data_IF_544027718757
#
_entry.id   IF_544027718757
#
_cell.length_a   1.000
_cell.length_b   1.000
_cell.length_c   1.000
_cell.angle_alpha   90.00
_cell.angle_beta   90.00
_cell.angle_gamma   90.00
#
_symmetry.space_group_name_H-M   'P 1'
#
loop_
_entity.id
_entity.type
_entity.pdbx_description
1 polymer ?
#
# COMPACT_ATOMS: atom_id res chain seq x y z
N UNK A 1 -7.27 15.32 5.82
CA UNK A 1 -7.56 14.68 7.17
C UNK A 1 -6.15 13.67 7.09
N UNK A 2 -5.75 13.33 8.29
CA UNK A 2 -4.78 11.86 8.11
C UNK A 2 -5.18 11.37 9.02
N UNK A 3 -5.13 9.33 9.00
CA UNK A 3 -5.55 8.46 9.72
C UNK A 3 -4.68 8.04 10.42
N UNK A 4 -4.30 7.81 12.06
CA UNK A 4 -3.42 6.83 12.51
C UNK A 4 -3.99 5.42 12.58
N UNK A 5 -3.00 4.48 12.20
CA UNK A 5 -3.07 3.26 12.15
C UNK A 5 -3.31 2.61 13.31
N UNK A 6 -3.86 1.28 13.81
CA UNK A 6 -3.67 0.86 14.86
C UNK A 6 -2.66 0.83 16.28
N UNK A 7 -1.81 0.77 15.42
CA UNK A 7 -0.32 0.60 16.16
C UNK A 7 0.02 1.96 16.49
N UNK A 8 -0.20 3.21 15.81
CA UNK A 8 -0.03 4.07 16.11
C UNK A 8 1.24 5.14 15.26
N UNK A 9 2.02 4.22 14.35
CA UNK A 9 3.02 4.21 13.67
C UNK A 9 3.28 4.68 12.71
N UNK A 10 1.63 4.50 11.93
CA UNK A 10 1.91 4.91 10.67
C UNK A 10 0.57 5.34 10.11
N UNK A 11 0.71 6.47 9.64
CA UNK A 11 -0.34 7.52 9.50
C UNK A 11 -0.75 7.55 7.57
N UNK A 12 -1.92 7.29 7.31
CA UNK A 12 -2.86 6.85 6.22
C UNK A 12 -3.59 8.62 5.32
N UNK A 13 -3.69 8.55 4.08
CA UNK A 13 -4.62 9.31 3.48
C UNK A 13 -6.29 8.84 4.11
N UNK A 14 -6.27 7.74 3.46
CA UNK A 14 -7.62 7.21 3.45
C UNK A 14 -7.68 6.37 5.01
N UNK A 15 -9.00 6.22 5.56
CA UNK A 15 -9.37 5.63 6.88
C UNK A 15 -9.24 4.40 6.72
N UNK A 16 -10.06 3.83 5.21
CA UNK A 16 -9.53 2.19 5.74
C UNK A 16 -8.16 1.38 5.36
N UNK A 17 -7.11 2.40 4.89
CA UNK A 17 -5.90 1.33 4.74
C UNK A 17 -5.30 1.85 6.26
N UNK A 18 -5.69 2.69 7.20
CA UNK A 18 -5.44 2.95 8.63
C UNK A 18 -5.81 1.76 9.10
N UNK A 19 -7.31 1.28 8.84
CA UNK A 19 -7.84 0.45 9.96
C UNK A 19 -7.11 -0.90 9.48
N UNK A 20 -7.19 -0.97 8.38
CA UNK A 20 -6.22 -3.00 8.39
C UNK A 20 -4.53 -2.46 8.63
N UNK A 21 -3.82 -1.32 8.02
CA UNK A 21 -2.77 -1.47 8.80
C UNK A 21 -2.57 -1.64 10.30
N UNK A 22 -1.17 -2.89 10.55
CA UNK A 22 -0.90 -3.06 11.73
C UNK A 22 -2.17 -3.72 12.13
N UNK A 23 -2.63 -4.16 11.84
CA UNK A 23 -4.31 -5.20 12.45
C UNK A 23 -4.86 -6.37 11.74
N UNK A 24 -3.61 -7.24 11.80
CA UNK A 24 -3.73 -8.36 10.75
C UNK A 24 -3.01 -8.19 9.46
N UNK A 25 -3.06 -7.21 9.06
CA UNK A 25 -2.32 -7.16 7.60
C UNK A 25 -0.83 -6.34 7.35
N UNK A 26 -0.16 -6.92 6.26
CA UNK A 26 0.49 -5.93 6.09
C UNK A 26 0.99 -5.30 4.77
N UNK A 27 1.23 -4.22 4.73
CA UNK A 27 1.57 -3.78 2.91
C UNK A 27 2.74 -4.19 2.14
N UNK A 28 2.11 -4.91 0.93
CA UNK A 28 3.75 -5.14 0.15
C UNK A 28 3.86 -4.79 -1.04
N UNK A 29 4.94 -4.29 -1.46
CA UNK A 29 4.95 -3.70 -2.59
C UNK A 29 5.67 -4.60 -3.54
N UNK A 30 4.37 -4.72 -4.78
CA UNK A 30 4.75 -5.32 -6.05
C UNK A 30 5.05 -4.73 -7.37
N UNK A 31 5.98 -5.74 -8.11
CA UNK A 31 6.79 -4.36 -8.91
C UNK A 31 6.12 -5.73 -10.36
N UNK A 32 5.61 -5.17 -11.40
CA UNK A 32 6.03 -5.53 -12.72
C UNK A 32 4.44 -6.86 -12.68
N UNK A 33 3.38 -7.15 -11.46
CA UNK A 33 2.20 -7.27 -11.59
C UNK A 33 1.38 -6.76 -10.96
N UNK A 34 0.46 -5.85 -11.81
CA UNK A 34 -0.57 -4.55 -11.84
C UNK A 34 -2.00 -5.55 -11.79
N UNK A 35 -1.97 -6.79 -11.91
CA UNK A 35 -3.19 -7.59 -11.61
C UNK A 35 -3.18 -7.82 -10.30
N UNK A 36 -2.14 -7.92 -9.33
CA UNK A 36 -2.15 -8.41 -7.84
C UNK A 36 -2.05 -7.26 -7.11
N UNK A 37 -2.46 -5.97 -7.47
CA UNK A 37 -2.15 -4.44 -7.00
C UNK A 37 -3.68 -4.10 -6.67
N UNK A 38 -3.48 -3.36 -5.33
CA UNK A 38 -4.66 -2.71 -4.58
C UNK A 38 -4.70 -1.36 -6.19
N UNK A 39 -3.63 -1.01 -6.21
CA UNK A 39 -3.49 0.40 -6.84
C UNK A 39 -1.52 -0.13 -7.76
N UNK A 40 -1.95 1.28 -8.74
CA UNK A 40 -0.69 0.55 -9.62
C UNK A 40 -0.07 2.42 -9.69
N UNK A 41 0.95 2.38 -9.46
CA UNK A 41 1.98 3.55 -9.78
C UNK A 41 2.64 3.11 -11.34
N UNK A 42 3.19 4.00 -11.86
CA UNK A 42 4.33 4.08 -13.44
C UNK A 42 5.22 5.17 -12.27
N UNK A 43 6.45 4.78 -12.75
CA UNK A 43 7.52 5.47 -12.97
C UNK A 43 7.79 6.33 -14.10
N UNK A 44 7.94 7.46 -14.55
CA UNK A 44 7.48 7.71 -15.65
C UNK A 44 9.21 8.18 -16.16
N UNK A 45 10.35 7.61 -15.07
CA UNK A 45 11.21 7.49 -15.38
C UNK A 45 12.11 6.87 -16.89
N UNK A 46 13.12 7.01 -17.91
CA UNK A 46 13.36 6.17 -18.95
C UNK A 46 13.36 4.52 -18.16
N UNK A 47 13.27 3.78 -18.54
CA UNK A 47 13.10 2.56 -17.97
C UNK A 47 12.22 2.07 -17.37
N UNK A 48 11.39 3.00 -16.78
CA UNK A 48 10.47 2.89 -15.56
C UNK A 48 9.68 1.21 -15.51
N UNK A 49 9.78 1.28 -13.97
CA UNK A 49 9.00 0.30 -13.34
C UNK A 49 7.92 0.27 -13.24
N UNK A 50 6.52 -0.66 -13.48
CA UNK A 50 5.14 -0.60 -12.94
C UNK A 50 5.34 -1.38 -11.09
N UNK A 51 4.81 -0.19 -10.64
CA UNK A 51 4.79 -1.31 -9.29
C UNK A 51 3.44 -0.69 -8.33
N UNK A 52 2.81 -1.75 -7.80
CA UNK A 52 2.26 -1.25 -6.79
C UNK A 52 1.98 -1.44 -5.77
N UNK A 53 1.00 -1.91 -4.52
CA UNK A 53 1.00 -2.35 -3.50
C UNK A 53 -0.13 -3.19 -3.10
N UNK A 54 -0.01 -3.79 -2.25
CA UNK A 54 -0.86 -5.17 -1.99
C UNK A 54 -1.73 -5.07 -0.38
N UNK A 55 -2.67 -5.23 0.18
CA UNK A 55 -2.61 -5.77 1.52
C UNK A 55 -2.45 -7.55 1.44
N UNK A 56 -1.85 -8.02 2.33
CA UNK A 56 -1.72 -9.27 2.90
C UNK A 56 -1.94 -9.59 4.22
N UNK A 57 -2.90 -10.76 4.29
CA UNK A 57 -2.20 -10.84 6.23
C UNK A 57 -1.48 -11.44 6.87
N UNK A 58 -1.42 -11.04 7.80
CA UNK A 58 0.04 -11.42 8.47
C UNK A 58 -0.57 -12.85 9.30
#
# INVERSE_FOLDING_TARGET
MTHKCKSGQHTWIFKEDAEKCCNGFRRVLVFNDPKACDNVVLDLLPGGVSYGYRWEPV
#
